data_IF_710193789952
#
_entry.id   IF_710193789952
#
_cell.length_a   1.000
_cell.length_b   1.000
_cell.length_c   1.000
_cell.angle_alpha   90.00
_cell.angle_beta   90.00
_cell.angle_gamma   90.00
#
_symmetry.space_group_name_H-M   'P 1'
#
loop_
_entity.id
_entity.type
_entity.pdbx_description
1 polymer ?
#
# COMPACT_ATOMS: atom_id res chain seq x y z
N UNK A 1 -19.20 -12.83 24.73
CA UNK A 1 -18.94 -12.52 22.97
C UNK A 1 -17.08 -12.02 22.94
N UNK A 2 -16.73 -12.93 22.12
CA UNK A 2 -15.56 -12.21 21.79
C UNK A 2 -15.69 -10.93 20.42
N UNK A 3 -15.42 -10.15 20.94
CA UNK A 3 -15.43 -8.80 19.67
C UNK A 3 -14.24 -9.28 19.10
N UNK A 4 -13.71 -9.34 17.69
CA UNK A 4 -12.82 -9.42 17.04
C UNK A 4 -12.02 -8.02 17.31
N UNK A 5 -10.90 -7.76 17.99
CA UNK A 5 -10.32 -6.93 17.72
C UNK A 5 -9.70 -6.77 16.06
N UNK A 6 -10.34 -6.28 15.07
CA UNK A 6 -10.38 -6.75 13.78
C UNK A 6 -9.46 -5.06 13.98
N UNK A 7 -8.06 -5.67 13.62
CA UNK A 7 -7.23 -3.93 13.36
C UNK A 7 -7.88 -3.64 11.71
N UNK A 8 -7.46 -2.99 11.34
CA UNK A 8 -8.41 -1.91 10.01
C UNK A 8 -7.50 -2.19 8.98
N UNK A 9 -6.97 -3.22 8.68
CA UNK A 9 -6.22 -4.03 7.85
C UNK A 9 -6.96 -5.66 7.37
N UNK A 10 -7.69 -5.62 8.24
CA UNK A 10 -8.53 -7.21 7.61
C UNK A 10 -9.20 -8.03 6.79
N UNK A 11 -9.48 -7.39 5.67
CA UNK A 11 -10.07 -7.37 4.87
C UNK A 11 -9.31 -7.95 3.26
N UNK A 12 -9.17 -8.40 2.47
CA UNK A 12 -8.88 -8.62 1.25
C UNK A 12 -8.92 -7.74 0.57
N UNK A 13 -10.19 -7.25 0.40
CA UNK A 13 -10.91 -5.83 -0.25
C UNK A 13 -9.87 -4.53 0.31
N UNK A 14 -9.90 -4.42 1.03
CA UNK A 14 -9.01 -3.48 1.43
C UNK A 14 -7.42 -3.40 1.97
N UNK A 15 -7.26 -4.27 1.51
CA UNK A 15 -5.43 -4.66 1.41
C UNK A 15 -5.85 -4.63 -0.47
N UNK A 16 -6.15 -4.67 -0.74
CA UNK A 16 -5.97 -4.83 -2.30
C UNK A 16 -6.18 -3.52 -3.05
N UNK A 17 -7.20 -2.43 -2.09
CA UNK A 17 -7.50 -1.22 -2.55
C UNK A 17 -6.33 -0.77 -2.34
N UNK A 18 -5.18 -0.78 -0.84
CA UNK A 18 -4.08 0.16 -0.87
C UNK A 18 -3.30 -0.16 -1.70
N UNK A 19 -3.33 -1.57 -2.05
CA UNK A 19 -2.15 -2.12 -3.34
C UNK A 19 -2.13 -1.07 -4.63
N UNK A 20 -3.13 -0.64 -4.85
CA UNK A 20 -4.38 0.00 -5.93
C UNK A 20 -3.76 0.98 -5.62
N UNK A 21 -4.07 1.73 -4.53
CA UNK A 21 -3.53 3.10 -4.42
C UNK A 21 -2.01 3.17 -4.63
N UNK A 22 -1.33 2.53 -3.58
CA UNK A 22 0.23 2.22 -3.77
C UNK A 22 0.95 2.68 -5.43
N UNK A 23 -0.16 1.52 -6.64
CA UNK A 23 0.43 1.59 -7.85
C UNK A 23 -0.03 2.69 -8.48
N UNK A 24 -1.39 3.66 -7.98
CA UNK A 24 -1.45 4.72 -8.63
C UNK A 24 -0.74 5.78 -8.34
N UNK A 25 -0.29 5.90 -7.10
CA UNK A 25 0.50 7.14 -6.87
C UNK A 25 2.25 6.47 -6.91
N UNK A 26 2.66 5.36 -7.31
CA UNK A 26 4.07 4.98 -8.53
C UNK A 26 3.59 5.40 -9.61
N UNK A 27 3.02 5.07 -10.18
CA UNK A 27 2.50 5.55 -11.66
C UNK A 27 2.84 7.31 -12.05
N UNK A 28 1.96 7.99 -10.91
CA UNK A 28 2.06 9.29 -10.74
C UNK A 28 2.98 9.98 -10.43
N UNK A 29 3.92 9.19 -10.26
CA UNK A 29 5.41 9.70 -9.23
C UNK A 29 5.19 10.35 -8.35
N UNK A 30 3.93 10.01 -7.39
CA UNK A 30 3.71 10.55 -6.20
C UNK A 30 4.54 10.18 -5.24
N UNK A 31 5.33 8.93 -5.08
CA UNK A 31 6.14 8.28 -4.34
C UNK A 31 7.43 8.43 -4.99
N UNK A 32 8.73 8.18 -4.16
CA UNK A 32 10.13 8.27 -4.57
C UNK A 32 10.55 7.51 -3.68
N UNK A 33 11.33 6.31 -3.82
CA UNK A 33 11.94 5.41 -3.39
C UNK A 33 13.39 6.19 -3.44
N UNK A 34 13.86 5.85 -2.47
CA UNK A 34 15.77 6.25 -2.20
C UNK A 34 16.24 5.00 -2.43
N UNK A 35 17.66 4.83 -2.84
CA UNK A 35 18.38 4.22 -3.75
C UNK A 35 18.61 3.14 -2.78
N UNK A 36 18.74 3.45 -1.42
CA UNK A 36 18.38 1.83 -0.17
C UNK A 36 17.41 0.93 -0.21
N UNK A 37 16.46 1.61 -0.55
CA UNK A 37 15.58 0.99 -0.49
C UNK A 37 14.94 -0.09 -1.84
N UNK A 38 16.12 -0.59 -2.19
CA UNK A 38 15.95 -1.49 -3.31
C UNK A 38 15.21 -2.55 -3.11
N UNK A 39 15.23 -3.26 -1.76
CA UNK A 39 14.37 -4.17 -1.94
C UNK A 39 13.07 -4.25 -2.17
N UNK A 40 12.73 -2.71 -1.85
CA UNK A 40 11.05 -2.58 -1.63
C UNK A 40 11.17 -2.50 -3.15
N UNK A 41 11.55 -2.05 -3.67
CA UNK A 41 11.57 -1.78 -5.74
C UNK A 41 11.41 -2.78 -6.11
N UNK A 42 12.30 -4.17 -5.61
CA UNK A 42 12.27 -5.22 -5.97
C UNK A 42 10.93 -6.05 -6.47
N UNK A 43 10.45 -6.14 -4.61
CA UNK A 43 8.79 -6.30 -4.24
C UNK A 43 7.92 -5.74 -4.80
N UNK A 44 8.11 -4.69 -5.66
CA UNK A 44 6.90 -4.02 -6.03
C UNK A 44 6.95 -4.45 -7.69
N UNK A 45 8.20 -4.75 -7.75
CA UNK A 45 8.10 -5.30 -9.67
C UNK A 45 7.56 -6.68 -9.77
N UNK A 46 7.73 -7.34 -8.68
CA UNK A 46 7.00 -9.13 -8.33
C UNK A 46 5.59 -9.31 -8.35
N UNK A 47 5.15 -8.31 -7.70
CA UNK A 47 3.91 -8.16 -7.71
C UNK A 47 3.17 -8.39 -9.30
N UNK A 48 2.08 -9.75 -9.15
CA UNK A 48 1.12 -9.88 -10.06
C UNK A 48 -0.38 -10.13 -9.91
N UNK A 49 -0.46 -10.09 -11.50
CA UNK A 49 -1.83 -9.85 -11.17
C UNK A 49 -2.72 -10.89 -11.48
N UNK A 50 -4.02 -11.93 -11.22
CA UNK A 50 -4.76 -13.22 -11.79
C UNK A 50 -5.64 -12.92 -12.66
N UNK A 51 -6.00 -14.10 -13.44
CA UNK A 51 -6.63 -13.71 -14.62
C UNK A 51 -7.69 -12.80 -14.88
N UNK A 52 -8.64 -12.85 -13.14
CA UNK A 52 -9.54 -11.91 -13.28
C UNK A 52 -9.06 -10.49 -12.72
N UNK A 53 -7.89 -9.98 -13.13
CA UNK A 53 -7.03 -8.97 -12.93
C UNK A 53 -7.25 -8.66 -11.32
N UNK A 54 -7.25 -9.04 -10.71
CA UNK A 54 -7.35 -9.22 -8.82
C UNK A 54 -5.63 -9.51 -8.79
N UNK A 55 -5.16 -8.99 -7.37
CA UNK A 55 -3.73 -8.97 -7.47
C UNK A 55 -3.27 -10.46 -5.96
N UNK A 56 -2.72 -11.31 -7.08
CA UNK A 56 -2.54 -12.30 -6.44
C UNK A 56 -0.99 -11.90 -5.23
N UNK A 57 -1.91 -12.78 -3.86
CA UNK A 57 -1.37 -11.95 -2.69
C UNK A 57 0.09 -13.05 -2.43
N UNK A 58 0.08 -14.06 -2.92
CA UNK A 58 1.20 -15.08 -3.12
C UNK A 58 2.64 -14.62 -3.23
N UNK A 59 2.39 -13.25 -4.16
CA UNK A 59 3.43 -12.57 -4.73
C UNK A 59 3.84 -11.45 -4.36
N UNK A 60 3.00 -11.23 -3.14
CA UNK A 60 3.10 -9.92 -1.96
C UNK A 60 4.07 -10.11 -1.40
N UNK A 61 5.27 -9.44 -1.13
CA UNK A 61 6.07 -9.78 -0.47
C UNK A 61 6.02 -8.62 1.15
N UNK A 62 6.55 -9.03 2.16
CA UNK A 62 6.40 -8.35 3.38
C UNK A 62 6.77 -6.37 3.52
N UNK A 63 7.53 -6.28 2.26
CA UNK A 63 8.23 -4.84 2.00
C UNK A 63 7.05 -4.60 1.37
N UNK A 64 6.18 -4.89 0.69
CA UNK A 64 5.16 -4.18 -0.05
C UNK A 64 4.27 -4.12 0.92
N UNK A 65 3.90 -4.89 1.23
CA UNK A 65 2.57 -5.15 2.57
C UNK A 65 3.21 -4.21 3.36
N UNK A 66 4.43 -3.68 4.19
CA UNK A 66 4.65 -2.20 5.03
C UNK A 66 4.02 -1.19 4.21
N UNK A 67 4.50 -1.33 2.81
CA UNK A 67 4.51 -0.27 2.34
C UNK A 67 3.05 -0.01 2.09
N UNK A 68 2.19 -0.93 1.72
CA UNK A 68 0.62 -0.38 1.36
C UNK A 68 -0.18 0.01 2.33
N UNK A 69 0.07 -0.99 3.93
CA UNK A 69 0.19 -0.61 4.93
C UNK A 69 -0.19 0.99 5.47
N UNK A 70 1.52 1.53 4.94
CA UNK A 70 1.39 2.77 5.57
C UNK A 70 1.06 3.84 4.51
N UNK A 71 0.47 3.51 3.14
CA UNK A 71 0.48 4.93 2.03
C UNK A 71 -1.17 4.61 2.61
N UNK A 72 -2.15 3.36 3.16
CA UNK A 72 -3.78 4.17 3.34
C UNK A 72 -3.66 4.31 4.67
N UNK A 73 -2.43 4.87 5.51
CA UNK A 73 -2.72 6.23 6.68
C UNK A 73 -2.22 7.18 6.13
N UNK A 74 -1.35 7.38 4.79
CA UNK A 74 -0.93 8.92 4.83
C UNK A 74 -2.05 9.37 3.93
N UNK A 75 -2.80 8.83 3.78
CA UNK A 75 -4.35 9.47 2.75
C UNK A 75 -5.68 9.88 3.20
N UNK A 76 -5.33 9.32 5.31
CA UNK A 76 -6.56 9.58 6.10
C UNK A 76 -5.95 10.81 6.64
N UNK A 77 -4.79 11.50 6.20
CA UNK A 77 -5.02 12.79 7.10
C UNK A 77 -4.77 13.77 5.85
N UNK A 78 -5.83 14.62 5.02
CA UNK A 78 -6.02 15.42 4.44
C UNK A 78 -5.78 16.54 5.29
N UNK A 79 -5.32 17.00 6.33
CA UNK A 79 -5.16 18.28 7.36
C UNK A 79 -4.25 18.50 7.81
N UNK A 80 -3.47 19.63 7.06
CA UNK A 80 -2.53 20.08 8.15
C UNK A 80 -1.23 20.69 6.89
N UNK A 81 -1.64 21.22 6.00
CA UNK A 81 -0.21 22.26 5.65
C UNK A 81 -1.03 23.78 5.30
N UNK A 82 -1.78 24.02 6.06
CA UNK A 82 -1.71 25.65 6.08
C UNK A 82 -0.67 26.13 7.42
N UNK A 83 0.64 26.24 7.06
CA UNK A 83 1.28 27.22 7.70
C UNK A 83 1.01 28.43 7.06
N UNK A 84 0.53 28.91 7.69
CA UNK A 84 0.38 30.96 7.59
C UNK A 84 1.44 31.05 8.14
N UNK A 85 2.71 31.44 8.08
CA UNK A 85 3.34 33.04 8.70
C UNK A 85 3.69 33.53 7.72
#
# INVERSE_FOLDING_TARGET
>A
MYEPRGSFNDSRYEFEQKLNMLAEKIINKRISFAQHTRKTMNGLTEVRKLPNGRIDLNTVDESVRSTANMIGHFDLNPKGFNNEE
#
